data_IF_552471357571
#
_entry.id   IF_552471357571
#
_cell.length_a   1.000
_cell.length_b   1.000
_cell.length_c   1.000
_cell.angle_alpha   90.00
_cell.angle_beta   90.00
_cell.angle_gamma   90.00
#
_symmetry.space_group_name_H-M   'P 1'
#
loop_
_entity.id
_entity.type
_entity.pdbx_description
1 polymer ?
#
# COMPACT_ATOMS: atom_id res chain seq x y z
N UNK A 1 11.43 -21.58 -2.83
CA UNK A 1 11.81 -19.72 -3.01
C UNK A 1 11.29 -18.99 -1.94
N UNK A 2 12.48 -18.14 -1.65
CA UNK A 2 12.28 -17.52 -0.44
C UNK A 2 11.81 -15.47 -0.60
N UNK A 3 10.88 -15.67 -0.28
CA UNK A 3 10.40 -14.57 -0.49
C UNK A 3 10.11 -13.81 1.05
N UNK A 4 10.23 -12.27 0.92
CA UNK A 4 10.36 -11.49 1.98
C UNK A 4 9.44 -10.49 1.47
N UNK A 5 8.71 -10.57 2.39
CA UNK A 5 7.63 -9.31 2.33
C UNK A 5 7.07 -8.16 3.59
N UNK A 6 7.01 -6.90 2.77
CA UNK A 6 6.79 -5.80 3.50
C UNK A 6 5.44 -5.47 2.68
N UNK A 7 5.05 -4.48 3.85
CA UNK A 7 3.95 -3.63 3.58
C UNK A 7 3.83 -2.30 4.46
N UNK A 8 3.45 -1.09 4.13
CA UNK A 8 3.24 0.24 4.77
C UNK A 8 4.63 0.95 5.13
N UNK A 9 5.62 0.74 4.28
CA UNK A 9 6.56 1.47 4.40
C UNK A 9 7.04 2.75 4.40
N UNK A 10 5.97 3.61 4.64
CA UNK A 10 6.39 5.21 5.66
C UNK A 10 7.00 5.66 5.04
N UNK A 11 7.72 5.92 3.72
CA UNK A 11 9.05 6.41 4.21
C UNK A 11 10.47 6.36 4.88
N UNK A 12 10.30 4.96 5.25
CA UNK A 12 11.66 4.33 5.73
C UNK A 12 12.51 3.76 4.99
N UNK A 13 13.28 4.73 4.37
CA UNK A 13 14.38 4.03 3.60
C UNK A 13 15.58 3.78 4.15
N UNK A 14 15.79 4.12 5.54
CA UNK A 14 17.16 3.58 6.58
C UNK A 14 16.61 2.01 6.79
N UNK A 15 15.67 2.03 7.45
CA UNK A 15 14.53 0.22 7.58
C UNK A 15 14.95 -0.41 6.41
N UNK A 16 14.62 0.36 5.79
CA UNK A 16 14.79 -0.82 4.13
C UNK A 16 16.13 -1.14 3.88
N UNK A 17 16.96 -0.13 3.59
CA UNK A 17 18.16 -0.36 3.64
C UNK A 17 18.86 -1.60 4.54
N UNK A 18 18.67 -1.19 5.62
CA UNK A 18 18.42 -2.49 6.72
C UNK A 18 18.24 -4.22 6.45
N UNK A 19 16.89 -3.88 5.97
CA UNK A 19 16.35 -5.17 5.57
C UNK A 19 16.84 -5.54 4.43
N UNK A 20 17.21 -4.76 3.44
CA UNK A 20 18.23 -5.15 1.96
C UNK A 20 19.37 -5.86 2.17
N UNK A 21 20.05 -5.59 3.60
CA UNK A 21 21.35 -5.83 3.98
C UNK A 21 21.56 -7.61 5.14
N UNK A 22 20.46 -7.40 5.43
CA UNK A 22 20.45 -8.51 6.68
C UNK A 22 19.37 -9.61 5.74
N UNK A 23 19.05 -9.69 5.36
CA UNK A 23 17.90 -10.61 4.58
C UNK A 23 18.52 -10.81 3.37
N UNK A 24 18.43 -12.23 2.91
CA UNK A 24 18.62 -12.90 1.96
C UNK A 24 17.22 -13.10 0.95
N UNK A 25 17.09 -13.01 0.03
CA UNK A 25 15.21 -13.45 -0.10
C UNK A 25 15.54 -14.02 -2.19
N UNK A 26 15.27 -14.69 -2.86
CA UNK A 26 14.73 -14.79 -3.91
C UNK A 26 14.17 -13.97 -4.55
N UNK A 27 12.86 -13.24 -3.85
CA UNK A 27 12.13 -12.04 -4.67
C UNK A 27 11.76 -11.39 -3.09
N UNK A 28 11.86 -10.14 -3.00
CA UNK A 28 11.24 -8.83 -2.26
C UNK A 28 10.05 -8.66 -3.12
N UNK A 29 8.89 -8.79 -2.13
CA UNK A 29 7.83 -7.96 -2.54
C UNK A 29 7.46 -6.77 -1.53
N UNK A 30 7.20 -5.66 -2.16
CA UNK A 30 6.84 -4.41 -1.25
C UNK A 30 5.78 -3.79 -1.66
N UNK A 31 5.06 -3.69 -0.66
CA UNK A 31 3.34 -3.35 -0.70
C UNK A 31 2.98 -2.01 -0.31
N UNK A 32 1.98 -1.09 -0.24
CA UNK A 32 1.42 -0.26 -0.04
C UNK A 32 2.25 0.77 1.21
N UNK A 33 1.60 1.91 0.90
CA UNK A 33 1.80 3.19 1.34
C UNK A 33 3.21 3.76 1.52
N UNK A 34 4.38 3.15 0.18
CA UNK A 34 5.35 3.40 0.29
C UNK A 34 5.90 4.79 0.64
N UNK A 35 5.41 6.05 0.39
CA UNK A 35 5.80 7.09 0.47
C UNK A 35 4.65 7.23 1.84
N UNK A 36 5.43 8.07 2.89
CA UNK A 36 4.37 8.51 4.17
C UNK A 36 3.61 10.04 3.75
N UNK A 37 4.46 11.28 3.27
CA UNK A 37 4.52 12.32 2.54
C UNK A 37 4.90 12.99 1.71
N UNK A 38 3.85 13.85 1.26
CA UNK A 38 4.14 14.00 -0.71
C UNK A 38 5.48 14.98 -0.68
N UNK A 39 5.98 15.66 1.11
CA UNK A 39 6.64 16.59 1.20
C UNK A 39 7.73 16.11 2.08
N UNK A 40 9.44 17.01 1.92
CA UNK A 40 10.36 16.83 3.01
C UNK A 40 9.97 17.86 4.24
N UNK A 41 9.04 18.76 3.86
CA UNK A 41 9.08 19.79 5.20
C UNK A 41 7.71 19.54 5.59
N UNK A 42 7.18 19.66 6.86
CA UNK A 42 5.91 18.99 7.46
C UNK A 42 5.23 20.54 7.30
N UNK A 43 6.05 21.82 7.44
CA UNK A 43 5.17 23.10 7.11
C UNK A 43 4.25 23.66 5.75
N UNK A 44 5.23 22.50 4.75
CA UNK A 44 4.32 22.60 3.35
C UNK A 44 3.59 21.78 3.19
N UNK A 45 3.66 20.57 3.84
CA UNK A 45 2.22 19.12 3.90
C UNK A 45 1.32 20.44 4.70
N UNK A 46 1.50 21.11 5.75
CA UNK A 46 0.30 21.70 6.54
C UNK A 46 -0.09 22.64 5.36
N UNK A 47 0.26 23.40 4.80
CA UNK A 47 -0.11 24.64 4.25
C UNK A 47 -0.75 23.97 2.68
N UNK A 48 -0.21 23.05 2.39
CA UNK A 48 -1.04 21.93 1.60
C UNK A 48 -2.44 22.06 1.33
N UNK A 49 -2.87 21.23 2.69
CA UNK A 49 -3.99 20.00 3.00
C UNK A 49 -4.47 22.01 3.33
N UNK A 50 -4.21 22.78 3.94
CA UNK A 50 -5.22 23.65 4.19
C UNK A 50 -5.65 24.26 2.89
N UNK A 51 -4.61 24.98 1.81
CA UNK A 51 -5.42 25.18 0.71
C UNK A 51 -5.27 24.10 -0.36
N UNK A 52 -5.75 23.15 0.11
CA UNK A 52 -6.68 21.86 -0.48
C UNK A 52 -8.02 21.81 -0.03
N UNK A 53 -8.21 21.98 1.43
CA UNK A 53 -9.62 21.76 2.30
C UNK A 53 -10.44 23.10 1.62
N UNK A 54 -9.23 24.29 1.39
CA UNK A 54 -10.34 25.43 0.96
C UNK A 54 -10.80 25.67 -0.45
N UNK A 55 -10.06 25.08 -1.36
CA UNK A 55 -10.83 24.84 -2.62
C UNK A 55 -11.58 23.35 -2.61
N UNK A 56 -11.78 22.57 -1.95
CA UNK A 56 -12.82 21.61 -1.45
C UNK A 56 -13.91 22.72 -1.32
N UNK A 57 -13.84 23.51 -0.61
CA UNK A 57 -14.90 24.09 0.60
C UNK A 57 -15.06 25.44 -0.25
N UNK A 58 -14.53 26.13 -1.42
CA UNK A 58 -14.73 26.54 -2.49
C UNK A 58 -16.07 26.23 -3.23
N UNK A 59 -15.09 25.04 -3.84
CA UNK A 59 -16.20 24.04 -4.69
C UNK A 59 -17.73 23.78 -4.57
N UNK A 60 -17.51 23.24 -3.09
CA UNK A 60 -19.16 22.87 -2.23
C UNK A 60 -19.76 24.32 -2.52
N UNK A 61 -19.30 25.81 -2.19
CA UNK A 61 -20.27 26.83 -1.90
C UNK A 61 -20.64 27.12 -3.41
N UNK A 62 -20.25 26.71 -4.68
CA UNK A 62 -19.92 27.45 -6.02
C UNK A 62 -20.97 26.51 -6.31
N UNK A 63 -21.24 24.97 -6.12
CA UNK A 63 -21.78 23.89 -6.01
C UNK A 63 -21.47 23.06 -7.75
N UNK A 64 -19.59 22.91 -7.59
CA UNK A 64 -19.16 22.51 -8.57
C UNK A 64 -19.14 21.22 -7.87
N UNK A 65 -18.73 20.10 -8.63
CA UNK A 65 -17.77 18.71 -8.34
C UNK A 65 -16.32 18.56 -9.11
N UNK A 66 -15.98 19.73 -9.14
CA UNK A 66 -14.29 20.04 -9.58
C UNK A 66 -13.41 19.56 -8.09
N UNK A 67 -12.43 18.44 -8.38
CA UNK A 67 -11.42 18.40 -7.30
C UNK A 67 -10.55 19.54 -7.23
N UNK A 68 -9.93 20.07 -5.85
CA UNK A 68 -9.22 21.20 -5.67
C UNK A 68 -8.09 21.92 -7.00
N UNK A 69 -7.52 20.54 -7.87
CA UNK A 69 -6.55 21.07 -8.94
C UNK A 69 -7.25 21.21 -9.95
N UNK A 70 -8.44 20.55 -10.40
CA UNK A 70 -8.95 21.25 -11.50
C UNK A 70 -9.95 22.87 -11.20
N UNK A 71 -10.66 22.95 -10.10
CA UNK A 71 -10.83 24.04 -9.47
C UNK A 71 -9.48 25.30 -9.54
N UNK A 72 -8.86 24.75 -8.77
CA UNK A 72 -7.30 25.62 -9.29
C UNK A 72 -6.86 25.97 -10.96
N UNK A 73 -7.14 25.17 -11.76
CA UNK A 73 -6.87 25.31 -12.84
C UNK A 73 -8.04 26.04 -13.29
N UNK A 74 -9.44 25.99 -13.11
CA UNK A 74 -10.16 26.72 -13.62
C UNK A 74 -10.10 28.12 -13.42
N UNK A 75 -10.13 28.17 -11.92
CA UNK A 75 -9.72 29.84 -11.53
C UNK A 75 -8.74 30.85 -12.30
N UNK A 76 -7.46 30.05 -12.09
CA UNK A 76 -5.99 30.80 -13.29
C UNK A 76 -6.79 30.89 -14.39
N UNK A 77 -7.37 30.06 -15.09
CA UNK A 77 -7.80 30.80 -16.65
C UNK A 77 -9.21 31.39 -16.62
N UNK A 78 -9.44 31.59 -15.57
CA UNK A 78 -10.92 32.67 -15.97
C UNK A 78 -10.41 34.01 -16.39
N UNK A 79 -11.27 34.61 -16.92
CA UNK A 79 -11.63 36.11 -16.84
C UNK A 79 -11.07 37.09 -15.75
N UNK A 80 -10.49 38.33 -15.93
CA UNK A 80 -10.32 38.96 -14.99
C UNK A 80 -11.92 39.32 -14.31
N UNK A 81 -11.83 39.40 -13.11
CA UNK A 81 -12.62 39.94 -12.02
C UNK A 81 -13.65 38.80 -12.09
N UNK A 82 -13.48 37.81 -12.67
CA UNK A 82 -14.41 36.24 -12.45
C UNK A 82 -14.47 36.03 -10.78
N UNK A 83 -12.60 35.87 -10.45
CA UNK A 83 -13.00 35.64 -9.07
C UNK A 83 -12.67 36.46 -8.07
N UNK A 84 -12.02 36.10 -6.73
CA UNK A 84 -11.75 37.46 -6.10
C UNK A 84 -10.18 37.43 -5.78
N UNK A 85 -9.52 38.40 -6.02
CA UNK A 85 -8.08 38.05 -5.93
C UNK A 85 -7.46 37.21 -5.23
N UNK A 86 -7.76 37.33 -4.13
CA UNK A 86 -7.08 36.21 -3.01
C UNK A 86 -7.17 34.54 -3.66
N UNK A 87 -8.85 34.59 -4.17
CA UNK A 87 -8.87 33.18 -4.50
C UNK A 87 -7.92 32.84 -5.11
N UNK A 88 -7.68 33.47 -6.06
CA UNK A 88 -6.79 33.54 -7.52
C UNK A 88 -5.41 33.57 -7.12
N UNK A 89 -4.80 34.10 -5.83
CA UNK A 89 -3.44 33.92 -5.07
C UNK A 89 -3.27 32.26 -4.74
N UNK A 90 -4.45 32.18 -3.81
CA UNK A 90 -4.66 30.65 -3.48
C UNK A 90 -4.52 29.47 -3.87
N UNK A 91 -5.43 29.56 -4.87
CA UNK A 91 -5.32 28.64 -6.74
C UNK A 91 -3.86 28.85 -7.42
N UNK A 92 -3.25 30.05 -7.42
CA UNK A 92 -1.61 29.65 -8.00
C UNK A 92 -1.07 29.07 -7.06
N UNK A 93 -0.39 28.90 -5.96
CA UNK A 93 -0.04 28.65 -4.37
C UNK A 93 -0.03 27.44 -4.46
N UNK A 94 -2.00 27.11 -4.42
CA UNK A 94 -1.95 25.52 -4.52
C UNK A 94 -1.24 24.99 -5.40
N UNK A 95 -1.24 25.30 -6.79
CA UNK A 95 -0.79 24.57 -7.78
C UNK A 95 0.94 24.85 -7.91
N UNK A 96 1.38 25.51 -7.69
CA UNK A 96 2.74 25.20 -7.12
C UNK A 96 3.12 24.28 -6.00
N UNK A 97 2.26 24.72 -5.07
CA UNK A 97 2.65 23.07 -4.17
C UNK A 97 2.15 21.74 -4.93
N UNK A 98 1.36 21.54 -5.26
CA UNK A 98 0.89 20.37 -5.97
C UNK A 98 2.08 19.99 -6.95
N UNK A 99 2.57 20.89 -7.70
CA UNK A 99 3.61 20.58 -8.45
C UNK A 99 4.47 19.62 -7.76
N UNK A 100 5.25 21.07 -6.92
CA UNK A 100 6.20 20.27 -5.73
C UNK A 100 6.22 19.04 -5.34
N UNK A 101 4.99 18.78 -4.56
CA UNK A 101 4.19 17.68 -3.83
C UNK A 101 5.13 16.67 -5.68
N UNK A 102 4.24 16.48 -6.34
CA UNK A 102 4.15 15.74 -7.37
C UNK A 102 6.01 15.22 -7.82
N UNK A 103 6.42 16.05 -7.87
CA UNK A 103 8.34 16.54 -8.14
C UNK A 103 8.77 15.53 -6.95
N UNK A 104 8.86 15.92 -5.66
CA UNK A 104 9.11 15.09 -4.57
C UNK A 104 9.15 14.04 -4.46
N UNK A 105 7.68 13.86 -4.73
CA UNK A 105 7.01 12.46 -4.25
C UNK A 105 7.79 11.09 -5.92
N UNK A 106 8.05 11.83 -6.91
CA UNK A 106 9.15 10.81 -7.91
C UNK A 106 10.26 10.76 -7.66
N UNK A 107 11.27 12.15 -6.70
CA UNK A 107 12.12 11.86 -6.33
C UNK A 107 12.59 10.73 -5.32
N UNK A 108 12.12 11.30 -4.30
CA UNK A 108 11.47 9.36 -3.33
C UNK A 108 11.59 8.42 -4.06
N UNK A 109 10.27 7.90 -5.26
CA UNK A 109 10.66 6.67 -5.42
C UNK A 109 11.98 6.32 -6.10
N UNK A 110 12.44 7.36 -6.74
CA UNK A 110 13.70 7.04 -7.40
C UNK A 110 15.01 6.86 -6.48
N UNK A 111 15.25 7.12 -5.06
CA UNK A 111 15.80 6.84 -4.04
C UNK A 111 15.60 5.56 -3.42
N UNK A 112 14.47 4.92 -3.80
CA UNK A 112 13.94 3.66 -3.30
C UNK A 112 14.43 2.82 -4.57
N UNK A 113 14.38 2.75 -5.98
CA UNK A 113 14.51 2.44 -6.79
C UNK A 113 16.37 2.33 -6.75
N UNK A 114 16.82 3.07 -6.74
CA UNK A 114 18.33 3.29 -6.40
C UNK A 114 18.78 2.40 -5.15
N UNK A 115 17.83 2.32 -3.74
CA UNK A 115 18.79 1.75 -2.29
C UNK A 115 18.47 -0.01 -3.57
N UNK A 116 17.07 -0.36 -3.64
CA UNK A 116 16.95 -1.76 -3.96
C UNK A 116 18.29 -2.05 -5.25
N UNK A 117 18.61 -1.51 -6.20
CA UNK A 117 19.59 -1.76 -7.11
C UNK A 117 20.93 -1.91 -6.27
N UNK A 118 21.27 -1.23 -5.62
CA UNK A 118 22.30 -1.20 -4.97
C UNK A 118 22.65 -2.25 -3.79
N UNK A 119 21.53 -2.36 -3.23
CA UNK A 119 21.79 -3.72 -1.63
C UNK A 119 20.66 -4.91 -2.26
N UNK A 120 20.69 -5.11 -3.54
CA UNK A 120 20.28 -6.42 -3.66
C UNK A 120 20.15 -7.04 -5.43
N UNK A 121 20.42 -8.37 -5.52
CA UNK A 121 20.63 -8.52 -6.72
C UNK A 121 18.96 -9.18 -6.72
N UNK A 122 18.36 -9.34 -6.17
CA UNK A 122 17.04 -10.22 -6.17
C UNK A 122 15.64 -9.62 -7.28
N UNK A 123 15.07 -9.98 -7.64
CA UNK A 123 13.91 -9.29 -8.11
C UNK A 123 12.95 -8.80 -6.71
N UNK A 124 12.03 -7.96 -7.39
CA UNK A 124 11.44 -7.03 -6.55
C UNK A 124 10.54 -6.48 -7.52
N UNK A 125 8.80 -6.79 -6.36
CA UNK A 125 7.71 -6.49 -6.93
C UNK A 125 7.08 -5.48 -6.25
N UNK A 126 6.76 -4.24 -6.48
CA UNK A 126 6.24 -3.03 -5.77
C UNK A 126 4.84 -2.72 -6.26
N UNK A 127 3.84 -2.67 -5.20
CA UNK A 127 2.63 -2.45 -5.16
C UNK A 127 2.36 -0.47 -4.42
N UNK A 128 1.69 -0.19 -4.97
CA UNK A 128 1.15 1.09 -4.09
C UNK A 128 0.27 1.40 -3.67
N UNK A 129 0.62 1.97 -2.30
CA UNK A 129 -1.07 2.28 -1.70
C UNK A 129 -1.79 3.56 -1.67
N UNK A 130 -2.53 3.88 -0.75
CA UNK A 130 -3.17 5.51 -0.84
C UNK A 130 -2.56 6.23 -0.34
N UNK A 131 -1.12 6.48 -0.11
CA UNK A 131 -0.17 7.63 0.29
C UNK A 131 0.32 7.62 -1.31
N UNK A 132 0.36 6.63 -2.30
CA UNK A 132 1.00 6.54 -3.67
C UNK A 132 0.92 7.13 -4.43
N UNK A 133 1.27 7.57 -5.55
CA UNK A 133 0.76 7.90 -7.31
C UNK A 133 1.04 6.54 -7.99
N UNK A 134 -0.01 6.50 -9.09
CA UNK A 134 0.64 5.73 -10.15
C UNK A 134 1.63 5.29 -10.07
N UNK A 135 3.08 4.23 -10.11
CA UNK A 135 4.42 4.17 -10.25
C UNK A 135 4.36 4.04 -11.77
N UNK A 136 3.43 3.78 -12.68
CA UNK A 136 3.80 4.03 -14.18
C UNK A 136 4.94 5.15 -14.84
N UNK A 137 4.47 6.04 -13.95
CA UNK A 137 4.99 7.86 -14.01
C UNK A 137 6.74 7.84 -13.10
N UNK A 138 7.09 6.73 -12.32
CA UNK A 138 7.79 6.37 -11.64
C UNK A 138 9.23 5.97 -11.81
N UNK A 139 10.23 6.00 -11.23
CA UNK A 139 11.12 5.28 -11.43
C UNK A 139 11.00 3.43 -10.69
N UNK A 140 9.86 3.23 -10.49
CA UNK A 140 9.85 1.81 -10.05
C UNK A 140 8.52 1.52 -10.97
N UNK A 141 8.13 1.88 -11.89
CA UNK A 141 7.54 1.10 -13.15
C UNK A 141 7.46 0.30 -13.79
N UNK A 142 9.32 -0.32 -13.93
CA UNK A 142 9.63 -1.56 -14.31
C UNK A 142 8.98 -3.04 -13.51
N UNK A 143 8.75 -2.24 -12.06
CA UNK A 143 8.51 -3.30 -10.51
C UNK A 143 7.07 -3.64 -10.02
N UNK A 144 6.06 -2.03 -11.24
CA UNK A 144 5.23 -1.97 -10.79
C UNK A 144 4.16 -3.63 -10.74
N UNK A 145 3.48 -3.91 -9.81
CA UNK A 145 2.22 -4.74 -9.37
C UNK A 145 1.04 -4.49 -9.75
N UNK A 146 0.85 -2.98 -9.98
CA UNK A 146 -0.67 -2.67 -9.59
C UNK A 146 -1.32 -2.23 -10.87
N UNK A 147 -2.54 -3.40 -10.95
CA UNK A 147 -3.42 -3.77 -12.18
C UNK A 147 -2.35 -4.62 -13.34
N UNK A 148 -1.79 -5.12 -12.80
CA UNK A 148 -0.38 -5.94 -13.42
C UNK A 148 -0.29 -7.13 -12.35
N UNK A 149 0.38 -8.59 -13.93
CA UNK A 149 0.72 -9.66 -13.97
C UNK A 149 2.22 -9.65 -13.74
N UNK A 150 2.96 -10.17 -12.84
CA UNK A 150 4.22 -10.43 -12.91
C UNK A 150 4.52 -12.24 -12.52
N UNK A 151 5.72 -12.58 -13.25
CA UNK A 151 5.53 -14.43 -13.06
C UNK A 151 7.14 -14.49 -12.15
N UNK A 152 7.29 -15.23 -11.41
CA UNK A 152 8.78 -15.42 -11.15
C UNK A 152 8.52 -16.97 -10.53
N UNK A 153 9.79 -17.79 -11.33
CA UNK A 153 9.36 -19.24 -11.36
C UNK A 153 8.15 -19.68 -11.78
N UNK A 154 7.64 -20.61 -11.08
CA UNK A 154 6.35 -21.31 -11.55
C UNK A 154 4.92 -20.78 -10.84
N UNK A 155 5.50 -19.37 -10.28
CA UNK A 155 4.51 -18.86 -9.71
C UNK A 155 3.78 -17.77 -10.71
N UNK A 156 2.43 -16.98 -10.18
CA UNK A 156 1.76 -16.04 -10.99
C UNK A 156 1.75 -15.20 -9.75
N UNK A 157 2.05 -14.16 -10.15
CA UNK A 157 1.47 -12.50 -9.21
C UNK A 157 0.75 -11.81 -10.00
N UNK A 158 -0.80 -11.39 -9.10
CA UNK A 158 -0.95 -10.36 -9.55
C UNK A 158 -1.44 -9.12 -8.75
N UNK A 159 -1.53 -7.78 -8.23
CA UNK A 159 -1.39 -6.86 -7.40
C UNK A 159 -2.95 -5.92 -7.69
N UNK A 160 -3.02 -4.96 -6.75
CA UNK A 160 -4.56 -4.51 -6.53
C UNK A 160 -4.02 -3.54 -5.83
N UNK A 161 -3.42 -2.13 -5.41
CA UNK A 161 -3.17 -1.03 -4.76
C UNK A 161 -3.98 -0.38 -4.85
N UNK A 162 -3.82 0.81 -3.90
CA UNK A 162 -4.70 1.96 -3.53
C UNK A 162 -5.51 1.36 -2.71
N UNK A 163 -6.90 2.92 -2.00
CA UNK A 163 -8.17 2.34 -1.10
C UNK A 163 -8.76 3.19 -1.43
N UNK A 164 -9.63 2.78 -0.72
CA UNK A 164 -11.28 3.80 -0.75
C UNK A 164 -11.40 5.12 0.12
N UNK A 165 -10.19 5.56 0.07
CA UNK A 165 -9.90 6.53 1.67
C UNK A 165 -9.18 7.61 1.07
N UNK A 166 -9.08 8.85 1.09
CA UNK A 166 -8.88 10.08 0.99
C UNK A 166 -7.47 10.36 2.35
N UNK A 167 -6.21 10.72 1.75
CA UNK A 167 -4.85 10.34 2.30
C UNK A 167 -4.57 11.79 2.67
N UNK A 168 -4.67 12.58 3.63
CA UNK A 168 -4.11 13.83 4.03
C UNK A 168 -2.88 14.04 3.39
N UNK A 169 -2.69 15.12 2.74
CA UNK A 169 -1.31 15.61 2.32
C UNK A 169 -0.89 15.01 1.37
N UNK A 170 -1.83 14.05 0.50
CA UNK A 170 -1.46 13.63 -0.46
C UNK A 170 -2.44 14.05 -1.63
N UNK A 171 -1.54 14.84 -2.86
CA UNK A 171 -2.57 15.19 -3.90
C UNK A 171 -3.94 14.54 -4.26
N UNK A 172 -4.63 15.02 -4.24
CA UNK A 172 -6.27 14.40 -4.46
C UNK A 172 -5.69 13.78 -6.34
N UNK A 173 -5.35 14.05 -6.79
CA UNK A 173 -5.39 14.17 -8.23
C UNK A 173 -3.91 12.86 -8.50
N UNK A 174 -3.29 12.65 -7.50
CA UNK A 174 -1.85 11.93 -7.90
C UNK A 174 -2.06 10.50 -6.97
N UNK A 175 -3.16 10.72 -6.17
CA UNK A 175 -3.91 9.14 -5.40
C UNK A 175 -3.60 8.20 -6.43
N UNK A 176 -3.14 7.16 -6.07
CA UNK A 176 -4.01 6.06 -6.73
C UNK A 176 -5.28 5.57 -6.66
N UNK A 177 -6.32 5.33 -7.55
CA UNK A 177 -7.55 5.32 -7.86
C UNK A 177 -7.86 4.00 -7.30
N UNK A 178 -8.98 4.09 -6.24
CA UNK A 178 -9.23 2.80 -5.88
C UNK A 178 -11.02 2.30 -6.44
N UNK A 179 -11.19 2.07 -7.27
CA UNK A 179 -12.61 1.70 -8.05
C UNK A 179 -13.90 0.42 -7.50
N UNK A 180 -14.53 0.64 -6.43
CA UNK A 180 -15.16 -0.12 -6.02
C UNK A 180 -16.16 0.59 -5.16
N UNK A 181 -17.46 0.74 -5.34
CA UNK A 181 -18.69 1.48 -5.37
C UNK A 181 -20.27 0.74 -5.53
N UNK A 182 -21.11 1.46 -4.98
CA UNK A 182 -22.56 1.33 -5.24
C UNK A 182 -22.72 -0.14 -4.25
N UNK A 183 -23.86 -0.31 -3.82
CA UNK A 183 -24.70 -1.66 -3.70
C UNK A 183 -25.74 -2.54 -3.93
N UNK A 184 -25.50 -3.92 -3.78
CA UNK A 184 -26.69 -4.93 -3.82
C UNK A 184 -26.23 -4.82 -5.49
N UNK A 185 -27.23 -5.00 -6.43
CA UNK A 185 -27.55 -5.56 -7.88
C UNK A 185 -26.37 -4.40 -8.88
N UNK A 186 -26.20 -3.29 -8.30
CA UNK A 186 -25.10 -1.63 -8.58
C UNK A 186 -23.96 -1.85 -8.44
N UNK A 187 -23.44 -2.68 -7.66
CA UNK A 187 -22.47 -3.11 -6.63
C UNK A 187 -21.33 -3.39 -7.99
N UNK A 188 -19.85 -2.61 -8.42
CA UNK A 188 -18.90 -2.77 -9.35
C UNK A 188 -17.37 -2.67 -8.42
N UNK A 189 -16.78 -3.66 -9.09
CA UNK A 189 -15.28 -3.91 -7.95
C UNK A 189 -14.36 -4.02 -9.52
N UNK A 190 -13.90 -2.79 -9.59
CA UNK A 190 -12.69 -3.17 -10.65
C UNK A 190 -11.71 -4.22 -10.02
N UNK A 191 -11.13 -4.19 -8.80
CA UNK A 191 -10.16 -5.28 -8.34
C UNK A 191 -11.14 -6.55 -8.47
N UNK A 192 -12.52 -6.88 -8.46
CA UNK A 192 -12.96 -8.05 -8.36
C UNK A 192 -12.57 -8.67 -10.03
N UNK A 193 -13.17 -7.81 -11.25
CA UNK A 193 -12.75 -8.22 -12.59
C UNK A 193 -11.48 -8.35 -12.95
N UNK A 194 -10.68 -7.34 -12.27
CA UNK A 194 -9.12 -7.57 -12.52
C UNK A 194 -8.76 -9.01 -12.05
N UNK A 195 -9.34 -9.68 -10.84
CA UNK A 195 -8.91 -10.42 -10.55
C UNK A 195 -9.59 -12.17 -11.13
N UNK A 196 -10.78 -11.81 -11.48
CA UNK A 196 -11.31 -13.13 -12.43
C UNK A 196 -10.81 -13.06 -13.69
N UNK A 197 -10.23 -11.98 -14.21
CA UNK A 197 -9.44 -11.99 -15.58
C UNK A 197 -7.92 -12.77 -15.23
N UNK A 198 -7.43 -12.26 -14.25
CA UNK A 198 -5.82 -12.91 -14.04
C UNK A 198 -5.32 -14.09 -13.46
N UNK A 199 -6.48 -14.72 -12.44
CA UNK A 199 -6.65 -15.82 -11.88
C UNK A 199 -5.14 -16.27 -11.06
N UNK A 200 -4.79 -15.41 -10.34
CA UNK A 200 -3.28 -15.83 -9.83
C UNK A 200 -2.99 -16.67 -9.32
N UNK A 201 -1.71 -17.20 -8.57
CA UNK A 201 -1.12 -18.10 -7.44
C UNK A 201 -1.28 -17.13 -6.01
N UNK A 202 -0.74 -16.39 -6.36
CA UNK A 202 -0.59 -15.01 -5.02
C UNK A 202 -1.09 -13.67 -5.53
N UNK A 203 -2.43 -13.12 -4.48
CA UNK A 203 -2.76 -11.94 -4.52
C UNK A 203 -1.81 -10.97 -3.79
N UNK A 204 -1.85 -9.55 -4.25
CA UNK A 204 -0.88 -8.83 -3.36
C UNK A 204 -1.60 -7.40 -3.27
N UNK A 205 -2.27 -7.76 -2.44
CA UNK A 205 -3.27 -6.55 -1.98
C UNK A 205 -2.66 -5.12 -1.20
N UNK A 206 -2.95 -4.14 -1.13
CA UNK A 206 -2.83 -2.87 -0.15
C UNK A 206 -4.61 -2.77 0.81
N UNK A 207 -5.71 -2.50 0.13
CA UNK A 207 -6.36 -2.42 0.35
C UNK A 207 -7.07 -4.12 1.26
N UNK A 208 -7.57 -4.64 2.13
CA UNK A 208 -7.42 -6.29 2.32
C UNK A 208 -8.71 -6.53 1.60
N UNK A 209 -8.77 -8.04 1.75
CA UNK A 209 -10.31 -8.24 1.64
C UNK A 209 -11.13 -8.31 2.48
N UNK A 210 -12.81 -7.95 2.40
CA UNK A 210 -13.22 -7.98 3.45
C UNK A 210 -13.89 -9.21 4.49
N UNK A 211 -13.17 -8.66 5.41
CA UNK A 211 -13.24 -10.07 6.87
C UNK A 211 -12.30 -10.43 7.26
N UNK A 212 -11.25 -9.88 6.37
CA UNK A 212 -9.79 -10.42 6.31
C UNK A 212 -8.40 -9.57 6.59
N UNK A 213 -8.46 -9.22 7.84
CA UNK A 213 -6.84 -8.37 8.20
C UNK A 213 -7.04 -6.80 7.91
N UNK A 214 -8.84 -6.75 8.14
CA UNK A 214 -9.46 -5.55 7.26
C UNK A 214 -10.13 -4.59 9.01
N UNK A 215 -10.11 -5.33 9.73
CA UNK A 215 -10.74 -4.92 10.74
C UNK A 215 -10.37 -3.16 11.30
N UNK A 216 -11.04 -2.48 11.71
CA UNK A 216 -10.94 -1.18 12.62
C UNK A 216 -11.46 -1.23 14.13
N UNK A 217 -11.19 -1.13 15.22
CA UNK A 217 -11.86 -1.61 16.47
C UNK A 217 -13.17 -0.54 16.30
N UNK A 218 -12.73 0.67 15.89
CA UNK A 218 -13.98 1.59 15.44
C UNK A 218 -15.25 1.28 14.99
N UNK A 219 -14.85 0.98 13.40
CA UNK A 219 -15.16 0.96 12.19
C UNK A 219 -15.83 -0.41 11.89
N UNK A 220 -15.27 -1.33 12.60
CA UNK A 220 -15.52 -2.70 12.35
C UNK A 220 -14.89 -3.10 11.08
N UNK A 221 -15.13 -4.15 9.83
CA UNK A 221 -14.59 -4.29 8.50
C UNK A 221 -14.70 -3.05 7.59
N UNK A 222 -13.24 -3.12 7.18
CA UNK A 222 -13.50 -1.74 6.47
C UNK A 222 -12.83 -2.58 4.76
N UNK A 223 -12.47 -3.59 4.45
CA UNK A 223 -11.44 -4.24 3.45
C UNK A 223 -12.85 -4.34 2.02
N UNK A 224 -12.51 -4.74 1.19
CA UNK A 224 -13.22 -4.90 -0.20
C UNK A 224 -14.14 -5.84 -0.03
N UNK A 225 -15.15 -5.64 -0.50
CA UNK A 225 -16.50 -6.86 -0.97
C UNK A 225 -15.66 -7.22 -2.56
N UNK A 226 -15.50 -7.05 -3.37
CA UNK A 226 -14.75 -7.30 -3.97
C UNK A 226 -13.92 -8.21 -4.24
N UNK A 227 -13.04 -8.17 -3.96
CA UNK A 227 -11.79 -8.90 -3.96
C UNK A 227 -12.25 -10.10 -2.64
N UNK A 228 -13.00 -9.92 -1.68
CA UNK A 228 -13.97 -11.21 -0.87
C UNK A 228 -14.59 -11.44 -1.92
N UNK A 229 -15.68 -11.26 -2.80
CA UNK A 229 -16.47 -12.35 -3.56
C UNK A 229 -15.14 -12.88 -4.72
N UNK A 230 -14.65 -12.65 -5.26
CA UNK A 230 -13.22 -13.38 -5.85
C UNK A 230 -12.72 -14.09 -4.87
N UNK A 231 -12.30 -13.99 -3.78
CA UNK A 231 -12.26 -15.32 -2.45
C UNK A 231 -13.03 -16.05 -2.33
N UNK A 232 -14.16 -16.14 -2.12
CA UNK A 232 -15.38 -17.12 -1.99
C UNK A 232 -15.17 -18.08 -3.16
N UNK A 233 -15.07 -17.75 -3.91
CA UNK A 233 -15.34 -18.46 -5.53
C UNK A 233 -14.29 -18.90 -6.07
N UNK A 234 -13.21 -18.22 -5.54
CA UNK A 234 -11.86 -18.78 -6.14
C UNK A 234 -10.60 -18.84 -5.77
N UNK A 235 -10.01 -19.95 -5.55
CA UNK A 235 -8.90 -20.49 -4.97
C UNK A 235 -7.55 -19.74 -4.92
N UNK A 236 -6.78 -18.46 -4.14
CA UNK A 236 -5.15 -18.69 -4.12
C UNK A 236 -4.80 -19.31 -3.48
N UNK A 237 -3.26 -19.06 -3.62
CA UNK A 237 -2.24 -19.87 -2.50
C UNK A 237 -1.93 -19.10 -1.37
N UNK A 238 -1.79 -17.84 -1.63
CA UNK A 238 -1.37 -16.34 -1.06
C UNK A 238 -2.08 -15.59 -1.07
N UNK A 239 -2.67 -14.93 -0.06
CA UNK A 239 -3.08 -13.40 -0.29
C UNK A 239 -2.72 -12.54 0.93
N UNK A 240 -1.43 -11.71 0.11
CA UNK A 240 -1.03 -10.96 0.97
C UNK A 240 -1.30 -8.96 0.78
N UNK A 241 -1.77 -8.83 1.89
CA UNK A 241 -2.18 -7.07 1.98
C UNK A 241 -1.52 -5.93 3.09
N UNK A 242 -1.73 -5.35 3.36
CA UNK A 242 -1.40 -4.31 4.73
C UNK A 242 -2.67 -3.03 4.93
N UNK A 243 -2.29 -2.23 4.98
CA UNK A 243 -3.21 -0.84 5.13
C UNK A 243 -3.79 -0.79 6.76
N UNK A 244 -4.02 -1.98 7.31
CA UNK A 244 -4.81 -1.85 8.68
C UNK A 244 -3.52 -2.56 9.64
N UNK A 245 -2.80 -1.76 10.01
CA UNK A 245 -2.08 -1.94 10.88
C UNK A 245 -2.13 -2.37 12.52
N UNK A 246 -3.63 -2.62 12.78
CA UNK A 246 -3.74 -3.12 14.62
C UNK A 246 -4.97 -4.63 13.67
N UNK A 247 -4.88 -4.94 12.42
CA UNK A 247 -5.47 -6.47 12.08
C UNK A 247 -4.29 -7.14 11.50
N UNK A 248 -3.60 -7.59 12.02
CA UNK A 248 -2.24 -8.85 11.44
C UNK A 248 -1.87 -10.02 11.94
N UNK A 249 -1.63 -10.58 11.05
CA UNK A 249 -1.16 -11.77 11.46
C UNK A 249 -1.37 -12.89 10.36
N UNK A 250 -1.47 -14.52 9.96
CA UNK A 250 -1.58 -15.65 9.39
C UNK A 250 -2.87 -15.98 9.97
N UNK A 251 -3.98 -16.11 8.41
CA UNK A 251 -4.99 -16.83 8.67
C UNK A 251 -4.58 -18.02 7.21
N UNK A 252 -5.63 -19.48 7.59
CA UNK A 252 -5.93 -20.29 6.49
C UNK A 252 -7.36 -20.87 6.10
N UNK A 253 -7.94 -20.67 4.74
CA UNK A 253 -9.01 -21.21 4.96
C UNK A 253 -8.77 -22.40 4.17
N UNK A 254 -10.63 -22.80 4.49
CA UNK A 254 -10.62 -24.14 4.20
C UNK A 254 -10.29 -25.15 3.14
N UNK A 255 -10.19 -23.96 2.33
CA UNK A 255 -9.99 -24.54 0.36
C UNK A 255 -8.40 -24.39 0.88
N UNK A 256 -7.40 -23.87 1.33
CA UNK A 256 -6.41 -23.88 1.49
C UNK A 256 -5.45 -22.94 1.34
N UNK A 257 -6.21 -21.86 1.33
CA UNK A 257 -5.62 -19.87 0.82
C UNK A 257 -5.42 -19.86 1.74
N UNK A 258 -4.43 -19.28 1.97
CA UNK A 258 -3.01 -18.56 2.76
C UNK A 258 -3.50 -16.92 2.77
N UNK A 259 -4.24 -16.31 4.23
CA UNK A 259 -4.21 -14.64 4.15
C UNK A 259 -2.95 -14.28 5.09
N UNK A 260 -2.28 -13.00 4.76
CA UNK A 260 -1.01 -12.71 5.44
C UNK A 260 -1.05 -11.15 5.75
N UNK A 261 -1.21 -10.70 6.75
CA UNK A 261 -0.55 -9.19 7.09
C UNK A 261 0.18 -8.87 7.91
N UNK A 262 1.64 -8.78 7.80
CA UNK A 262 2.84 -8.54 8.74
C UNK A 262 2.64 -7.40 9.48
N UNK A 263 1.60 -6.63 9.45
CA UNK A 263 1.36 -4.93 9.90
C UNK A 263 2.95 -4.15 9.08
N UNK A 264 2.66 -2.77 9.47
CA UNK A 264 3.31 -1.97 9.04
C UNK A 264 5.02 -2.01 9.44
N UNK A 265 5.44 -1.85 8.21
CA UNK A 265 6.81 -1.66 7.99
C UNK A 265 8.05 -0.72 8.84
N UNK A 266 7.06 0.48 8.11
CA UNK A 266 7.30 1.89 8.26
C UNK A 266 7.01 2.51 9.75
N UNK A 267 7.43 3.38 10.11
CA UNK A 267 6.90 4.05 11.59
C UNK A 267 5.92 5.00 10.93
N UNK A 268 5.01 4.99 12.23
CA UNK A 268 3.58 6.05 12.05
C UNK A 268 3.00 6.30 13.43
N UNK A 269 2.32 7.72 12.56
CA UNK A 269 1.50 8.48 14.21
C UNK A 269 0.09 8.31 13.65
N UNK A 270 -0.62 6.95 14.39
CA UNK A 270 -1.93 6.53 14.26
C UNK A 270 -2.97 7.01 15.19
N UNK A 271 -4.33 7.32 14.71
CA UNK A 271 -5.07 7.56 16.06
C UNK A 271 -5.52 6.68 17.52
N UNK A 272 -4.27 5.60 17.74
CA UNK A 272 -4.08 5.07 18.65
C UNK A 272 -2.54 4.96 19.52
N UNK A 273 -2.02 5.68 18.79
CA UNK A 273 -1.05 5.61 19.31
C UNK A 273 0.93 5.64 18.09
N UNK A 274 1.53 5.43 18.68
CA UNK A 274 2.93 5.63 17.61
C UNK A 274 3.21 3.91 17.54
N UNK A 275 3.61 3.36 16.68
CA UNK A 275 3.41 2.38 16.27
C UNK A 275 5.28 2.25 15.92
N UNK A 276 5.77 1.54 16.01
CA UNK A 276 6.99 1.57 16.09
C UNK A 276 7.42 0.77 14.56
N UNK A 277 6.55 -0.06 13.72
CA UNK A 277 7.31 -0.52 12.82
C UNK A 277 8.40 -1.26 12.74
N UNK A 278 8.81 -1.76 11.65
CA UNK A 278 9.90 -2.85 11.22
C UNK A 278 9.17 -4.34 10.48
N UNK A 279 8.18 -4.47 11.08
CA UNK A 279 7.45 -5.55 10.96
C UNK A 279 7.67 -6.16 9.20
N UNK A 280 7.95 -7.38 8.89
CA UNK A 280 7.99 -8.30 8.03
C UNK A 280 7.56 -9.59 7.78
N UNK A 281 7.36 -10.10 6.70
CA UNK A 281 7.31 -11.68 6.93
C UNK A 281 8.33 -12.26 5.74
N UNK A 282 8.93 -13.30 6.02
CA UNK A 282 9.81 -14.29 5.37
C UNK A 282 8.45 -15.59 5.25
N UNK A 283 8.51 -15.89 3.90
CA UNK A 283 7.56 -17.08 3.22
C UNK A 283 8.54 -17.87 2.48
N UNK A 284 8.50 -19.32 2.89
CA UNK A 284 9.02 -20.33 2.00
C UNK A 284 7.91 -21.26 1.35
N UNK A 285 8.38 -21.03 0.38
CA UNK A 285 6.92 -21.42 -0.68
C UNK A 285 7.68 -22.39 -1.80
N UNK A 286 6.89 -23.76 -2.36
CA UNK A 286 7.83 -24.20 -3.51
C UNK A 286 6.79 -23.98 -4.25
N UNK A 287 7.82 -23.24 -5.29
CA UNK A 287 6.67 -22.61 -6.92
C UNK A 287 6.12 -23.95 -7.53
N UNK A 288 6.89 -25.36 -7.51
CA UNK A 288 6.05 -26.03 -8.24
C UNK A 288 4.98 -26.48 -8.15
N UNK A 289 5.06 -26.85 -6.67
CA UNK A 289 3.74 -27.29 -5.54
C UNK A 289 2.54 -26.34 -5.62
N UNK A 290 3.28 -24.65 -5.48
CA UNK A 290 2.44 -23.89 -4.77
C UNK A 290 2.18 -24.29 -3.10
N UNK A 291 2.98 -24.70 -2.84
CA UNK A 291 2.35 -24.70 -1.47
C UNK A 291 3.38 -23.84 -0.46
N UNK A 292 2.64 -23.56 0.05
CA UNK A 292 3.80 -22.42 1.74
C UNK A 292 3.79 -23.48 2.71
N UNK A 293 5.01 -23.60 2.99
CA UNK A 293 5.73 -24.61 3.78
C UNK A 293 5.64 -24.24 5.28
N UNK A 294 6.43 -22.49 5.29
CA UNK A 294 6.53 -21.98 6.42
C UNK A 294 6.86 -20.40 6.32
N UNK A 295 6.12 -19.50 7.24
CA UNK A 295 6.13 -18.41 7.20
C UNK A 295 6.40 -17.60 8.54
N UNK A 296 7.84 -16.54 8.32
CA UNK A 296 8.56 -15.95 9.86
C UNK A 296 7.65 -14.51 10.29
N UNK A 297 7.23 -14.41 10.98
CA UNK A 297 6.93 -13.35 11.45
C UNK A 297 8.14 -12.72 11.89
N UNK A 298 8.91 -11.00 11.19
CA UNK A 298 10.05 -10.70 12.11
C UNK A 298 9.45 -9.75 11.97
N UNK A 299 10.35 -8.55 13.03
CA UNK A 299 10.59 -7.06 13.39
C UNK A 299 12.13 -7.02 13.13
N UNK A 300 12.13 -5.51 12.71
CA UNK A 300 13.34 -5.03 12.15
C UNK A 300 13.75 -4.06 13.25
N UNK A 301 14.25 -4.37 14.02
CA UNK A 301 15.02 -3.29 15.26
C UNK A 301 16.02 -3.00 15.26
N UNK A 302 16.36 -1.76 15.50
CA UNK A 302 17.82 -1.47 15.34
C UNK A 302 18.95 -2.05 14.57
N UNK A 303 18.59 -2.16 13.35
CA UNK A 303 19.59 -3.13 12.19
C UNK A 303 19.59 -4.53 12.75
N UNK A 304 19.01 -4.99 13.39
CA UNK A 304 18.49 -6.26 13.72
C UNK A 304 17.26 -6.64 13.15
N UNK A 305 17.48 -8.49 12.66
CA UNK A 305 16.24 -9.06 12.60
C UNK A 305 15.55 -9.91 14.07
N UNK A 306 14.39 -9.16 14.92
CA UNK A 306 14.02 -10.08 15.53
C UNK A 306 13.43 -10.92 15.06
N UNK A 307 13.22 -12.05 15.54
CA UNK A 307 12.16 -13.25 14.89
C UNK A 307 11.34 -13.32 15.39
N UNK A 308 9.76 -13.41 15.35
CA UNK A 308 9.06 -13.12 16.79
C UNK A 308 8.12 -14.62 16.04
N UNK A 309 7.84 -15.29 15.69
CA UNK A 309 6.85 -16.39 15.23
C UNK A 309 6.80 -17.06 14.19
N UNK A 310 6.72 -18.39 14.19
CA UNK A 310 7.26 -19.40 13.22
C UNK A 310 6.22 -19.93 13.05
N UNK A 311 5.86 -19.83 11.75
CA UNK A 311 4.51 -20.78 11.68
C UNK A 311 4.52 -21.71 10.67
N UNK A 312 4.55 -22.91 10.15
CA UNK A 312 4.30 -24.27 9.79
C UNK A 312 3.12 -24.80 8.76
N UNK A 313 3.25 -25.04 8.20
CA UNK A 313 2.24 -25.38 7.72
C UNK A 313 1.94 -27.06 8.11
N UNK A 314 1.29 -28.32 8.69
CA UNK A 314 1.37 -28.88 8.81
C UNK A 314 0.00 -29.88 8.93
N UNK A 315 -0.11 -30.83 7.73
CA UNK A 315 -1.37 -31.61 7.58
C UNK A 315 -2.76 -30.90 7.46
N UNK A 316 -2.86 -29.43 6.76
CA UNK A 316 -3.71 -28.69 6.88
C UNK A 316 -4.31 -27.34 7.68
N UNK A 317 -2.82 -28.12 8.71
CA UNK A 317 -2.99 -26.78 9.66
C UNK A 317 -2.01 -25.74 9.80
N UNK A 318 -2.37 -24.82 10.51
CA UNK A 318 -1.12 -23.32 10.49
C UNK A 318 -0.66 -23.65 11.98
N UNK A 319 0.60 -24.29 12.16
CA UNK A 319 0.88 -24.34 13.93
C UNK A 319 2.16 -23.56 14.10
N UNK A 320 1.68 -22.28 15.06
CA UNK A 320 2.45 -21.19 15.50
C UNK A 320 3.41 -21.51 16.92
N UNK A 321 4.99 -21.28 16.58
CA UNK A 321 5.66 -21.34 17.91
C UNK A 321 6.20 -19.72 17.86
N UNK A 322 6.16 -19.35 19.02
CA UNK A 322 6.87 -17.86 19.63
C UNK A 322 8.84 -18.24 19.61
N UNK A 323 9.16 -17.07 19.35
CA UNK A 323 10.77 -17.68 19.15
C UNK A 323 11.58 -16.42 20.05
N UNK A 324 12.18 -16.97 20.99
CA UNK A 324 12.42 -16.04 21.76
C UNK A 324 13.12 -14.88 21.79
N UNK A 325 13.19 -14.20 20.67
CA UNK A 325 13.02 -12.45 20.51
C UNK A 325 11.91 -11.56 20.75
N UNK A 326 10.93 -12.61 20.78
CA UNK A 326 9.74 -12.23 21.06
C UNK A 326 9.74 -11.33 22.34
N UNK A 327 9.95 -11.47 23.00
CA UNK A 327 10.19 -11.14 24.85
C UNK A 327 10.84 -9.34 24.09
N UNK A 328 12.20 -9.51 23.62
CA UNK A 328 12.87 -8.41 23.66
C UNK A 328 12.31 -7.23 22.19
N UNK A 329 11.40 -7.75 21.39
CA UNK A 329 11.13 -7.01 20.37
C UNK A 329 10.31 -5.76 20.73
#
# INVERSE_FOLDING_TARGET
MRLIYITDIHDALKELRQLLLHTEADLYLFSGDILYHAFYDEAKVYDFVCLQEELYSFAKQIESDLVPYDLATEILRSSEGQYASEMQLKAAEYRLLFHRASRTMKEKYSLIEDLIQKYSDASTFVLPGNYDIDLRYTALSARNLHKNTMYFGDLTFAGYGGAPIATSGIPEKLAVPYQEAGSGDEFYSEPYDFFIETQPDILVLHNPAYGYFDRISTKGHIGSSGIRNYLDDNFATLVLSGHIHEDYGVLRKNDGTIFLNPSNFGKVDSSIGFEGGGMFAEILIEPSTRQVHQINLNRLKDGKVCRLLLIEVVEDQLKATPLDDADES
#
